data_IF_616787950100
#
_entry.id   IF_616787950100
#
_cell.length_a   1.000
_cell.length_b   1.000
_cell.length_c   1.000
_cell.angle_alpha   90.00
_cell.angle_beta   90.00
_cell.angle_gamma   90.00
#
_symmetry.space_group_name_H-M   'P 1'
#
loop_
_entity.id
_entity.type
_entity.pdbx_description
1 polymer ?
#
# COMPACT_ATOMS: atom_id res chain seq x y z
N UNK A 1 11.72 -38.21 -13.56
CA UNK A 1 11.95 -36.85 -12.86
C UNK A 1 11.01 -37.23 -11.52
N UNK A 2 11.31 -36.80 -10.11
CA UNK A 2 10.81 -36.83 -8.73
C UNK A 2 10.01 -36.20 -8.51
N UNK A 3 9.11 -36.36 -8.45
CA UNK A 3 7.58 -35.42 -7.43
C UNK A 3 8.22 -35.06 -6.56
N UNK A 4 9.05 -33.36 -6.60
CA UNK A 4 8.94 -32.50 -5.14
C UNK A 4 7.65 -32.72 -4.20
N UNK A 5 7.67 -33.25 -3.30
CA UNK A 5 6.41 -33.63 -2.22
C UNK A 5 6.35 -31.90 -1.55
N UNK A 6 5.32 -31.70 -2.28
CA UNK A 6 4.49 -30.09 -1.79
C UNK A 6 4.44 -30.78 -0.42
N UNK A 7 5.31 -30.03 0.38
CA UNK A 7 5.29 -29.91 1.93
C UNK A 7 4.07 -29.24 2.18
N UNK A 8 2.80 -29.85 2.36
CA UNK A 8 1.78 -28.99 3.31
C UNK A 8 2.02 -27.97 4.02
N UNK A 9 2.10 -26.80 4.23
CA UNK A 9 2.32 -25.32 4.62
C UNK A 9 1.84 -25.55 5.96
N UNK A 10 2.31 -26.30 6.97
CA UNK A 10 1.88 -26.17 8.54
C UNK A 10 1.55 -24.42 8.87
N UNK A 11 0.21 -24.21 8.65
CA UNK A 11 0.10 -23.06 9.22
C UNK A 11 1.02 -22.50 10.55
N UNK A 12 1.25 -21.90 10.23
CA UNK A 12 2.45 -21.12 11.67
C UNK A 12 1.13 -20.87 12.53
N UNK A 13 1.62 -21.14 13.68
CA UNK A 13 0.67 -20.58 14.48
C UNK A 13 0.90 -19.39 14.55
N UNK A 14 -0.22 -18.38 14.40
CA UNK A 14 -0.02 -16.69 15.08
C UNK A 14 0.52 -16.25 16.26
N UNK A 15 1.30 -16.09 16.11
CA UNK A 15 2.47 -15.46 17.57
C UNK A 15 1.85 -14.54 17.73
N UNK A 16 1.96 -13.67 19.04
CA UNK A 16 1.63 -12.66 19.88
C UNK A 16 2.63 -11.82 19.42
N UNK A 17 2.98 -10.12 18.94
CA UNK A 17 3.48 -9.39 18.57
C UNK A 17 4.34 -9.18 20.37
N UNK A 18 5.70 -9.04 19.47
CA UNK A 18 6.41 -9.37 21.08
C UNK A 18 6.66 -7.32 21.49
N UNK A 19 6.47 -6.52 23.12
CA UNK A 19 6.29 -5.41 23.26
C UNK A 19 7.61 -4.23 22.21
N UNK A 20 8.43 -4.84 21.77
CA UNK A 20 9.48 -4.10 20.67
C UNK A 20 8.77 -3.83 19.41
N UNK A 21 8.38 -5.08 18.70
CA UNK A 21 7.58 -5.14 17.44
C UNK A 21 6.40 -4.36 17.61
N UNK A 22 5.24 -4.39 18.94
CA UNK A 22 4.41 -3.19 19.08
C UNK A 22 4.67 -1.86 18.86
N UNK A 23 5.64 -1.35 19.56
CA UNK A 23 6.93 -0.04 19.44
C UNK A 23 7.24 0.30 18.16
N UNK A 24 7.73 -0.82 16.99
CA UNK A 24 8.10 -0.48 15.76
C UNK A 24 7.00 -0.26 15.08
N UNK A 25 6.20 -1.09 15.30
CA UNK A 25 4.95 -0.95 14.39
C UNK A 25 4.44 0.31 14.42
N UNK A 26 3.86 0.59 15.85
CA UNK A 26 3.67 2.33 16.03
C UNK A 26 4.59 3.03 15.39
N UNK A 27 5.70 3.21 15.52
CA UNK A 27 7.12 4.24 14.93
C UNK A 27 6.50 4.38 13.53
N UNK A 28 6.81 3.11 13.00
CA UNK A 28 6.63 3.08 11.37
C UNK A 28 5.41 3.45 11.02
N UNK A 29 4.06 2.88 11.62
CA UNK A 29 3.27 3.50 10.94
C UNK A 29 2.47 5.17 11.14
N UNK A 30 3.01 5.62 12.67
CA UNK A 30 2.91 7.18 12.14
C UNK A 30 3.95 7.47 11.50
N UNK A 31 5.25 7.19 11.07
CA UNK A 31 6.49 7.40 10.09
C UNK A 31 5.90 7.83 8.96
N UNK A 32 5.22 6.62 8.22
CA UNK A 32 3.87 6.26 6.80
C UNK A 32 3.52 7.24 6.74
N UNK A 33 2.16 7.53 8.00
CA UNK A 33 1.35 8.72 7.40
C UNK A 33 1.43 9.98 7.76
N UNK A 34 2.36 10.26 8.55
CA UNK A 34 3.36 11.61 8.18
C UNK A 34 4.09 11.75 7.03
N UNK A 35 4.68 10.75 6.66
CA UNK A 35 5.51 10.77 5.21
C UNK A 35 4.36 10.60 3.82
N UNK A 36 2.97 10.26 3.93
CA UNK A 36 1.94 10.39 3.04
C UNK A 36 1.33 11.45 3.31
N UNK A 37 1.42 12.44 4.39
CA UNK A 37 0.55 13.34 4.56
C UNK A 37 1.03 14.50 3.41
N UNK A 38 0.62 14.18 2.25
CA UNK A 38 1.26 15.00 1.06
C UNK A 38 -0.67 15.64 0.24
N UNK A 39 -0.49 16.65 0.14
CA UNK A 39 -1.56 17.55 -0.33
C UNK A 39 -3.34 17.06 0.24
N UNK A 40 -3.57 16.68 1.49
CA UNK A 40 -3.96 15.93 1.89
C UNK A 40 -5.90 16.71 1.68
N UNK A 41 -6.96 15.76 1.63
CA UNK A 41 -8.59 16.58 1.06
C UNK A 41 -8.51 17.03 2.50
N UNK A 42 -8.82 18.58 2.31
CA UNK A 42 -9.64 19.52 3.03
C UNK A 42 -8.36 19.64 4.73
N UNK A 43 -7.10 18.92 4.84
CA UNK A 43 -6.55 18.84 5.75
C UNK A 43 -6.81 17.33 6.86
N UNK A 44 -7.97 16.26 5.83
CA UNK A 44 -8.34 15.26 6.67
C UNK A 44 -7.03 13.87 6.40
N UNK A 45 -7.11 13.18 6.71
CA UNK A 45 -6.52 11.85 6.17
C UNK A 45 -6.70 10.99 4.50
N UNK A 46 -6.92 11.71 4.07
CA UNK A 46 -7.38 11.19 2.72
C UNK A 46 -6.28 11.79 1.59
N UNK A 47 -5.38 10.76 1.88
CA UNK A 47 -3.60 11.05 0.98
C UNK A 47 -3.95 10.43 -0.19
N UNK A 48 -2.99 11.03 -1.46
CA UNK A 48 -3.29 9.86 -2.57
C UNK A 48 -2.60 8.39 -2.18
N UNK A 49 -1.29 8.18 -1.39
CA UNK A 49 -1.03 7.02 -0.86
C UNK A 49 -1.32 6.91 0.55
N UNK A 50 -1.55 6.03 0.95
CA UNK A 50 -1.47 5.60 2.49
C UNK A 50 -1.09 4.26 2.95
N UNK A 51 0.27 4.42 2.89
CA UNK A 51 1.30 2.95 2.80
C UNK A 51 1.21 2.71 4.23
N UNK A 52 0.81 3.27 5.20
CA UNK A 52 0.27 2.53 6.52
C UNK A 52 -0.41 1.61 6.29
N UNK A 53 -1.68 1.73 6.14
CA UNK A 53 -2.34 0.81 5.58
C UNK A 53 -1.84 -0.98 4.92
N UNK A 54 -1.13 -0.68 4.22
CA UNK A 54 -0.56 -1.97 4.09
C UNK A 54 0.14 -2.43 5.17
N UNK A 55 1.19 -1.76 6.09
CA UNK A 55 1.66 -1.94 7.30
C UNK A 55 0.53 -2.48 8.12
N UNK A 56 -0.79 -1.73 8.58
CA UNK A 56 -1.33 -2.76 9.17
C UNK A 56 -2.25 -3.76 8.70
N UNK A 57 -2.78 -4.01 7.44
CA UNK A 57 -2.91 -4.99 7.39
C UNK A 57 -1.76 -5.97 7.28
N UNK A 58 -0.50 -6.00 6.90
CA UNK A 58 0.40 -7.16 7.22
C UNK A 58 0.59 -7.37 8.58
N UNK A 59 0.43 -6.49 10.03
CA UNK A 59 0.67 -6.68 11.07
C UNK A 59 -0.71 -7.52 12.03
N UNK A 60 -1.60 -7.08 11.36
CA UNK A 60 -3.07 -7.74 11.59
C UNK A 60 -3.18 -9.21 11.07
N UNK A 61 -2.30 -9.28 9.98
CA UNK A 61 -2.14 -10.56 9.25
C UNK A 61 -1.01 -11.30 10.05
N UNK A 62 0.15 -11.60 10.58
CA UNK A 62 1.19 -12.01 10.87
C UNK A 62 1.39 -12.11 12.64
N UNK A 63 0.59 -11.06 13.22
CA UNK A 63 0.09 -11.13 14.90
C UNK A 63 -1.27 -11.21 15.09
N UNK A 64 -1.48 -11.92 16.27
CA UNK A 64 -2.63 -12.02 16.96
C UNK A 64 -3.09 -11.48 17.87
N UNK A 65 -4.17 -10.52 18.36
CA UNK A 65 -4.65 -9.70 19.64
C UNK A 65 -3.74 -8.39 19.43
N UNK A 66 -4.06 -8.01 18.27
CA UNK A 66 -3.66 -6.45 18.35
C UNK A 66 -4.00 -5.49 17.85
N UNK A 67 -5.51 -5.84 17.83
CA UNK A 67 -6.82 -4.90 17.63
C UNK A 67 -6.46 -3.40 18.62
N UNK A 68 -6.08 -3.55 19.59
CA UNK A 68 -6.40 -2.02 20.30
C UNK A 68 -4.79 -1.47 19.98
N UNK A 69 -3.55 -1.93 19.32
CA UNK A 69 -2.56 -1.32 19.16
C UNK A 69 -2.68 -0.96 18.05
N UNK A 70 -3.47 -1.15 17.11
CA UNK A 70 -3.85 -0.67 15.61
C UNK A 70 -4.76 0.71 15.52
N UNK A 71 -5.96 0.08 16.60
CA UNK A 71 -6.64 1.39 17.24
C UNK A 71 -6.05 2.83 17.49
N UNK A 72 -5.20 2.46 18.86
CA UNK A 72 -4.18 3.52 19.31
C UNK A 72 -3.52 3.94 18.14
N UNK A 73 -2.54 3.45 17.44
CA UNK A 73 -1.63 4.01 16.30
C UNK A 73 -2.45 4.51 15.19
N UNK A 74 -3.73 4.38 14.91
CA UNK A 74 -4.59 5.19 14.01
C UNK A 74 -5.06 6.39 14.90
N UNK A 75 -5.23 6.50 15.99
CA UNK A 75 -5.93 7.40 17.39
C UNK A 75 -4.20 8.27 17.22
N UNK A 76 -3.69 8.34 17.45
CA UNK A 76 -2.04 8.69 17.58
C UNK A 76 -1.90 9.51 16.02
N UNK A 77 -2.22 8.86 15.24
CA UNK A 77 -1.63 9.36 14.16
C UNK A 77 -2.77 10.46 13.67
N UNK A 78 -4.09 10.42 14.18
CA UNK A 78 -4.78 12.08 13.90
C UNK A 78 -4.45 12.53 14.89
N UNK A 79 -3.93 12.60 15.95
CA UNK A 79 -3.60 13.39 16.85
C UNK A 79 -2.48 14.43 16.65
N UNK A 80 -1.55 13.44 16.32
CA UNK A 80 -0.03 13.81 16.05
C UNK A 80 0.12 14.81 14.64
N UNK A 81 -0.60 14.20 13.28
CA UNK A 81 -0.32 14.74 12.20
C UNK A 81 -1.38 15.50 11.85
N UNK A 82 -2.75 15.05 12.33
CA UNK A 82 -3.65 16.14 11.54
C UNK A 82 -4.34 17.41 13.03
N UNK A 83 -3.85 17.02 14.14
CA UNK A 83 -4.36 18.41 15.59
C UNK A 83 -5.74 17.88 15.29
N UNK A 84 -6.05 16.81 16.06
CA UNK A 84 -7.53 16.61 16.15
C UNK A 84 -8.65 17.33 15.33
N UNK A 85 -9.05 17.51 14.20
CA UNK A 85 -9.81 17.88 13.22
C UNK A 85 -11.15 17.66 13.41
N UNK A 86 -11.55 16.03 14.27
CA UNK A 86 -12.99 16.29 14.20
C UNK A 86 -13.41 16.32 16.04
N UNK A 87 -14.87 16.10 16.21
CA UNK A 87 -15.01 16.22 17.54
C UNK A 87 -14.50 14.93 18.59
N UNK A 88 -14.24 14.94 19.40
CA UNK A 88 -13.65 13.92 20.26
C UNK A 88 -13.92 12.62 20.41
N UNK A 89 -15.22 12.43 20.11
CA UNK A 89 -15.87 11.31 20.42
C UNK A 89 -15.99 10.28 18.65
N UNK A 90 -15.64 11.09 17.67
CA UNK A 90 -15.28 10.62 16.13
C UNK A 90 -13.93 9.76 16.14
N UNK A 91 -13.13 10.40 16.49
CA UNK A 91 -11.93 10.37 16.92
C UNK A 91 -11.65 9.05 16.93
N UNK A 92 -11.81 8.36 18.13
CA UNK A 92 -11.69 6.93 18.75
C UNK A 92 -13.13 6.02 18.17
N UNK A 93 -14.20 6.41 17.27
CA UNK A 93 -15.03 5.54 16.70
C UNK A 93 -14.11 5.05 15.32
N UNK A 94 -13.98 6.20 14.63
CA UNK A 94 -12.98 6.06 13.25
C UNK A 94 -11.81 4.85 13.18
N UNK A 95 -11.04 4.96 14.53
CA UNK A 95 -9.99 4.60 14.43
C UNK A 95 -10.49 2.69 14.81
N UNK A 96 -11.21 2.65 15.54
CA UNK A 96 -11.87 1.62 15.73
C UNK A 96 -12.57 0.70 14.86
N UNK A 97 -13.54 1.43 14.10
CA UNK A 97 -14.05 1.08 13.16
C UNK A 97 -13.16 0.74 11.71
N UNK A 98 -12.29 1.52 11.46
CA UNK A 98 -11.14 1.29 10.37
C UNK A 98 -10.27 0.27 10.79
N UNK A 99 -9.68 0.14 12.40
CA UNK A 99 -9.31 -1.42 12.63
C UNK A 99 -10.10 -2.70 12.34
N UNK A 100 -11.28 -2.64 12.80
CA UNK A 100 -12.59 -4.00 12.47
C UNK A 100 -12.45 -4.08 10.95
N UNK A 101 -12.34 -3.13 10.36
CA UNK A 101 -12.12 -3.46 8.73
C UNK A 101 -10.76 -3.99 8.65
N UNK A 102 -9.82 -3.54 8.60
CA UNK A 102 -8.98 -4.30 8.51
C UNK A 102 -8.53 -5.22 8.95
N UNK A 103 -8.95 -5.88 10.70
CA UNK A 103 -8.90 -6.95 11.13
C UNK A 103 -9.88 -8.56 10.44
N UNK A 104 -10.78 -7.52 9.79
CA UNK A 104 -11.93 -8.62 9.01
C UNK A 104 -10.84 -8.80 7.81
N UNK A 105 -10.25 -8.18 7.07
CA UNK A 105 -10.03 -8.39 5.95
C UNK A 105 -8.59 -9.46 6.35
N UNK A 106 -7.70 -8.51 7.05
CA UNK A 106 -6.58 -10.15 7.53
C UNK A 106 -7.04 -11.43 7.98
N UNK A 107 -8.23 -11.22 8.78
CA UNK A 107 -9.14 -12.75 9.22
C UNK A 107 -9.19 -13.65 7.63
N UNK A 108 -10.21 -12.92 6.24
CA UNK A 108 -10.38 -13.30 4.97
C UNK A 108 -9.17 -13.66 4.67
N UNK A 109 -8.13 -12.86 4.49
CA UNK A 109 -7.10 -13.60 3.37
C UNK A 109 -6.49 -14.81 4.33
N UNK A 110 -5.99 -14.71 5.90
CA UNK A 110 -5.72 -15.89 6.19
C UNK A 110 -6.38 -17.38 5.71
N UNK A 111 -7.95 -16.52 5.69
CA UNK A 111 -8.61 -18.21 5.63
C UNK A 111 -8.77 -18.42 4.03
N UNK A 112 -8.82 -17.37 3.25
CA UNK A 112 -9.00 -17.80 1.54
C UNK A 112 -7.82 -17.86 1.22
N UNK A 113 -6.71 -16.77 1.60
CA UNK A 113 -5.22 -16.56 0.15
C UNK A 113 -4.36 -16.34 1.26
N UNK A 114 -3.81 -17.61 1.85
CA UNK A 114 -2.95 -17.57 2.38
C UNK A 114 -1.30 -17.22 1.42
N UNK A 115 -0.76 -16.33 1.69
CA UNK A 115 0.22 -15.38 1.54
C UNK A 115 1.20 -16.37 0.37
N UNK A 116 1.62 -17.19 0.59
CA UNK A 116 2.29 -18.53 -0.32
C UNK A 116 1.56 -18.57 -1.90
N UNK A 117 0.29 -18.22 -1.67
CA UNK A 117 -0.82 -18.25 -2.97
C UNK A 117 -0.82 -16.97 -3.44
N UNK A 118 -0.06 -15.89 -2.78
CA UNK A 118 0.00 -14.53 -3.84
C UNK A 118 0.79 -14.53 -4.85
N UNK A 119 2.04 -15.80 -4.92
CA UNK A 119 2.76 -15.86 -6.10
C UNK A 119 1.91 -17.14 -7.24
N UNK A 120 0.51 -17.31 -7.00
CA UNK A 120 -0.02 -17.61 -8.07
C UNK A 120 -0.88 -16.64 -8.50
N UNK A 121 -1.26 -16.48 -9.91
CA UNK A 121 -2.58 -15.82 -10.56
C UNK A 121 -3.58 -15.91 -9.96
N UNK A 122 -4.56 -17.07 -9.19
CA UNK A 122 -5.52 -17.33 -8.57
C UNK A 122 -5.22 -16.30 -7.64
N UNK A 123 -4.52 -16.83 -6.62
CA UNK A 123 -4.06 -15.97 -4.70
C UNK A 123 -3.84 -14.41 -5.05
N UNK A 124 -3.01 -13.91 -6.10
CA UNK A 124 -2.98 -12.64 -6.60
C UNK A 124 -4.62 -12.07 -7.04
N UNK A 125 -5.22 -12.50 -7.86
CA UNK A 125 -6.29 -11.79 -7.79
C UNK A 125 -7.66 -12.09 -6.66
N UNK A 126 -7.39 -13.28 -5.84
CA UNK A 126 -8.54 -12.69 -4.65
C UNK A 126 -7.19 -11.86 -3.41
N UNK A 127 -5.88 -11.86 -3.71
CA UNK A 127 -5.68 -10.80 -2.67
C UNK A 127 -6.00 -9.34 -3.14
N UNK A 128 -5.93 -8.87 -4.70
CA UNK A 128 -6.57 -7.57 -5.38
C UNK A 128 -7.47 -7.53 -4.66
N UNK A 129 -8.86 -8.67 -4.88
CA UNK A 129 -10.49 -8.16 -4.50
C UNK A 129 -10.34 -8.12 -3.64
N UNK A 130 -10.25 -8.60 -2.42
CA UNK A 130 -9.70 -8.68 -0.73
C UNK A 130 -9.50 -6.96 -0.56
N UNK A 131 -8.26 -6.65 -0.81
CA UNK A 131 -7.55 -5.32 -0.73
C UNK A 131 -8.57 -4.43 -0.98
N UNK A 132 -9.41 -4.51 -2.24
CA UNK A 132 -10.49 -3.55 -2.95
C UNK A 132 -11.48 -3.65 -2.33
N UNK A 133 -11.85 -4.41 -2.29
CA UNK A 133 -13.44 -4.34 -1.42
C UNK A 133 -12.90 -3.94 0.22
N UNK A 134 -11.75 -4.07 0.96
CA UNK A 134 -11.28 -3.30 2.13
C UNK A 134 -11.33 -1.89 2.14
N UNK A 135 -10.51 -1.55 0.74
CA UNK A 135 -10.43 -0.22 1.21
C UNK A 135 -11.74 1.01 0.68
N UNK A 136 -12.50 0.42 -0.04
CA UNK A 136 -14.15 0.80 -0.44
C UNK A 136 -14.89 0.79 1.11
N UNK A 137 -14.62 -0.64 2.25
CA UNK A 137 -15.37 -0.12 3.42
C UNK A 137 -14.70 0.83 4.06
N UNK A 138 -13.65 1.05 4.37
CA UNK A 138 -12.64 1.95 5.28
C UNK A 138 -13.05 2.73 4.57
N UNK A 139 -13.17 3.14 3.58
CA UNK A 139 -13.26 4.52 2.85
C UNK A 139 -14.40 5.42 3.17
N UNK A 140 -15.67 4.37 2.34
CA UNK A 140 -17.02 4.96 3.36
C UNK A 140 -17.27 4.68 4.90
N UNK A 141 -16.61 4.35 5.55
CA UNK A 141 -16.70 4.52 7.10
C UNK A 141 -16.34 5.49 7.73
N UNK A 142 -14.59 5.72 7.08
CA UNK A 142 -14.07 6.63 6.86
C UNK A 142 -14.76 8.40 6.41
N UNK A 143 -14.73 8.31 5.28
CA UNK A 143 -15.39 9.54 4.86
C UNK A 143 -16.96 9.77 5.00
N UNK A 144 -17.85 8.40 5.41
CA UNK A 144 -19.17 8.69 5.86
C UNK A 144 -19.17 9.87 7.40
N UNK A 145 -17.78 9.09 8.29
CA UNK A 145 -17.96 9.77 9.81
C UNK A 145 -17.44 11.08 9.54
N UNK A 146 -16.57 11.78 8.39
CA UNK A 146 -16.19 13.14 7.95
C UNK A 146 -17.21 13.79 7.43
N UNK A 147 -17.80 13.09 6.72
CA UNK A 147 -19.40 13.95 6.31
C UNK A 147 -20.26 14.22 7.60
N UNK A 148 -20.80 13.36 8.33
CA UNK A 148 -21.36 13.37 9.58
C UNK A 148 -20.87 14.55 10.49
N UNK A 149 -20.04 14.58 10.37
CA UNK A 149 -19.13 15.43 10.89
C UNK A 149 -19.16 17.04 10.63
N UNK A 150 -19.69 17.06 9.25
CA UNK A 150 -19.95 18.32 8.22
C UNK A 150 -18.09 18.53 8.38
N UNK A 151 -17.17 17.81 8.17
CA UNK A 151 -16.40 18.28 7.60
C UNK A 151 -15.79 18.21 6.51
N UNK A 152 -16.65 17.27 5.71
CA UNK A 152 -16.68 16.74 4.00
C UNK A 152 -18.21 17.40 3.69
N UNK A 153 -18.07 18.69 2.68
CA UNK A 153 -19.63 18.52 2.19
C UNK A 153 -20.15 16.87 1.20
N UNK A 154 -21.69 17.05 1.60
CA UNK A 154 -22.30 15.84 1.01
C UNK A 154 -22.00 15.50 -0.46
N UNK A 155 -22.25 17.06 -1.06
CA UNK A 155 -21.47 16.91 -2.94
C UNK A 155 -19.98 16.01 -2.67
N UNK A 156 -19.32 16.61 -1.73
CA UNK A 156 -18.02 15.93 -2.23
C UNK A 156 -17.59 14.07 -1.92
N UNK A 157 -18.79 13.70 -1.53
CA UNK A 157 -18.35 12.23 -1.07
C UNK A 157 -17.81 11.55 -1.60
N UNK A 158 -18.58 11.26 -3.05
CA UNK A 158 -18.09 10.68 -3.72
C UNK A 158 -16.65 10.62 -4.44
N UNK A 159 -16.17 12.22 -4.28
CA UNK A 159 -14.70 12.39 -4.72
C UNK A 159 -13.67 11.72 -3.83
N UNK A 160 -14.26 12.36 -2.25
CA UNK A 160 -13.39 11.79 -1.37
C UNK A 160 -12.93 10.15 -0.77
N UNK A 161 -14.23 9.21 -0.98
CA UNK A 161 -13.83 8.08 -1.34
C UNK A 161 -13.16 7.89 -2.29
N UNK A 162 -13.27 7.81 -3.31
CA UNK A 162 -12.57 8.01 -4.70
C UNK A 162 -11.39 7.99 -4.17
N UNK A 163 -10.96 8.94 -3.54
CA UNK A 163 -9.66 9.41 -3.56
C UNK A 163 -9.31 8.71 -2.15
N UNK A 164 -9.76 8.30 -1.36
CA UNK A 164 -9.61 7.90 0.30
C UNK A 164 -9.29 6.01 -0.34
N UNK A 165 -10.31 5.55 -1.48
CA UNK A 165 -9.98 4.18 -1.91
C UNK A 165 -8.84 4.02 -2.78
N UNK A 166 -8.54 4.47 -3.49
CA UNK A 166 -7.45 4.67 -4.37
C UNK A 166 -5.73 4.32 -3.73
N UNK A 167 -5.69 5.45 -2.55
CA UNK A 167 -5.05 5.95 -1.85
C UNK A 167 -4.40 4.25 -0.98
N UNK A 168 -5.72 4.29 -0.32
CA UNK A 168 -5.45 2.28 0.32
C UNK A 168 -5.64 1.67 -0.06
N UNK A 169 -5.68 1.05 -1.30
CA UNK A 169 -5.67 0.07 -2.76
C UNK A 169 -4.33 0.17 -2.52
N UNK A 170 -3.55 1.21 -3.37
CA UNK A 170 -2.29 1.68 -3.31
C UNK A 170 -1.09 1.04 -2.23
N UNK A 171 -1.48 1.75 -1.05
CA UNK A 171 -1.05 1.08 0.00
C UNK A 171 -0.77 -0.31 0.68
N UNK A 172 -2.11 -0.69 0.75
CA UNK A 172 -2.14 -2.14 0.76
C UNK A 172 -1.33 -2.73 -0.35
N UNK A 173 -1.47 -3.08 -1.69
CA UNK A 173 -1.48 -3.56 -2.48
C UNK A 173 0.34 -3.64 -2.68
N UNK A 174 0.79 -2.52 -2.86
CA UNK A 174 2.11 -2.75 -2.08
C UNK A 174 2.93 -3.20 -1.32
N UNK A 175 2.45 -2.42 0.39
CA UNK A 175 3.36 -2.72 1.11
C UNK A 175 3.12 -4.27 1.85
N UNK A 176 1.56 -4.48 1.95
CA UNK A 176 1.25 -5.56 2.80
C UNK A 176 1.83 -6.97 2.16
N UNK A 177 1.88 -6.95 0.69
CA UNK A 177 2.63 -8.60 0.66
C UNK A 177 4.31 -7.98 0.09
N UNK A 178 4.79 -7.42 0.34
CA UNK A 178 6.35 -7.33 0.85
C UNK A 178 6.75 -6.86 2.09
N UNK A 179 6.05 -6.67 2.93
CA UNK A 179 5.79 -7.10 4.79
C UNK A 179 5.90 -8.46 5.16
N UNK A 180 4.90 -8.79 4.50
CA UNK A 180 4.35 -10.56 4.84
C UNK A 180 5.34 -11.51 4.12
N UNK A 181 6.02 -11.32 3.48
CA UNK A 181 6.62 -11.96 2.40
C UNK A 181 8.39 -11.44 3.01
N UNK A 182 8.02 -10.42 4.11
CA UNK A 182 9.80 -10.29 4.49
C UNK A 182 10.52 -11.51 4.83
N UNK A 183 10.41 -12.10 5.44
CA UNK A 183 11.22 -13.29 5.19
C UNK A 183 12.29 -13.88 4.52
N UNK A 184 11.94 -13.68 3.30
CA UNK A 184 11.44 -14.01 2.41
C UNK A 184 13.36 -13.32 1.56
N UNK A 185 13.15 -12.17 2.08
CA UNK A 185 14.15 -11.42 1.83
C UNK A 185 16.34 -11.52 1.59
N UNK A 186 16.30 -12.35 1.72
CA UNK A 186 17.88 -13.02 1.52
C UNK A 186 17.80 -13.59 0.30
N UNK A 187 16.50 -14.13 0.51
CA UNK A 187 16.67 -14.99 -1.16
C UNK A 187 16.33 -14.18 -2.33
N UNK A 188 15.55 -13.35 -2.37
CA UNK A 188 14.98 -12.02 -3.10
C UNK A 188 16.64 -11.01 -3.45
N UNK A 189 17.49 -10.98 -2.46
CA UNK A 189 18.07 -10.20 -2.84
C UNK A 189 19.50 -11.01 -3.64
N UNK A 190 19.62 -12.32 -3.03
CA UNK A 190 20.26 -12.86 -3.86
C UNK A 190 20.10 -12.99 -5.41
N UNK A 191 18.55 -13.46 -5.31
CA UNK A 191 18.24 -13.27 -6.93
C UNK A 191 18.51 -12.25 -7.78
N UNK A 192 18.25 -11.42 -7.06
CA UNK A 192 18.22 -9.63 -7.82
C UNK A 192 19.89 -9.68 -8.19
N UNK A 193 21.04 -9.97 -6.98
CA UNK A 193 22.02 -9.40 -7.20
C UNK A 193 22.73 -11.00 -8.31
N UNK A 194 22.29 -11.83 -8.51
CA UNK A 194 23.14 -12.96 -9.58
C UNK A 194 22.43 -12.45 -10.78
N UNK A 195 22.04 -10.90 -11.27
CA UNK A 195 21.49 -10.79 -12.72
C UNK A 195 21.94 -9.05 -12.10
N UNK A 196 23.29 -8.62 -12.68
CA UNK A 196 23.68 -7.35 -12.07
C UNK A 196 22.78 -6.45 -13.32
N UNK A 197 23.54 -6.62 -14.52
CA UNK A 197 22.71 -6.06 -15.45
C UNK A 197 21.20 -5.85 -15.84
N UNK A 198 20.95 -6.80 -15.24
CA UNK A 198 19.08 -6.50 -15.13
C UNK A 198 18.56 -5.46 -14.48
N UNK A 199 19.54 -5.37 -13.11
CA UNK A 199 19.27 -5.00 -11.91
C UNK A 199 19.44 -3.35 -12.26
N UNK A 200 20.93 -2.94 -12.92
CA UNK A 200 20.99 -1.80 -13.26
C UNK A 200 20.07 -1.42 -14.73
N UNK A 201 20.00 -2.15 -15.58
CA UNK A 201 18.82 -1.78 -16.07
C UNK A 201 17.37 -1.27 -15.64
N UNK A 202 16.74 -2.12 -14.87
CA UNK A 202 15.56 -1.53 -14.23
C UNK A 202 15.88 0.04 -13.11
N UNK A 203 16.83 0.10 -12.77
CA UNK A 203 17.59 1.00 -12.05
C UNK A 203 17.46 2.47 -12.78
N UNK A 204 18.42 2.22 -14.39
CA UNK A 204 18.22 3.44 -15.03
C UNK A 204 16.96 3.72 -16.09
N UNK A 205 16.04 2.62 -15.89
CA UNK A 205 14.78 2.93 -16.52
C UNK A 205 13.86 3.26 -15.52
N UNK A 206 13.70 3.44 -14.43
CA UNK A 206 13.26 4.10 -13.69
C UNK A 206 14.02 4.99 -13.38
N UNK A 207 15.17 5.36 -13.30
CA UNK A 207 15.63 7.01 -13.12
C UNK A 207 15.35 7.85 -14.64
N UNK A 208 15.42 7.24 -15.36
CA UNK A 208 14.77 7.74 -16.64
C UNK A 208 13.64 8.62 -17.10
N UNK A 209 12.71 6.99 -16.24
CA UNK A 209 10.94 7.74 -16.25
C UNK A 209 11.27 8.47 -15.48
N UNK A 210 11.58 8.62 -14.26
CA UNK A 210 11.67 9.86 -13.45
C UNK A 210 11.75 11.00 -13.92
N UNK A 211 13.52 11.30 -14.98
CA UNK A 211 13.89 12.26 -15.46
C UNK A 211 13.14 12.99 -16.62
N UNK A 212 11.98 11.90 -17.47
CA UNK A 212 11.62 12.69 -18.31
C UNK A 212 10.19 12.83 -18.24
N UNK A 213 9.32 12.75 -17.06
CA UNK A 213 8.39 13.05 -16.64
C UNK A 213 8.58 14.17 -15.52
N UNK A 214 9.32 14.21 -14.49
CA UNK A 214 9.35 14.76 -13.56
C UNK A 214 10.36 16.43 -14.03
N UNK A 215 11.61 16.15 -14.88
CA UNK A 215 12.38 17.03 -15.05
C UNK A 215 12.22 17.90 -16.12
N UNK A 216 11.61 16.91 -17.34
CA UNK A 216 11.88 17.43 -18.84
C UNK A 216 10.46 17.53 -19.44
N UNK A 217 9.37 16.71 -18.53
CA UNK A 217 8.34 16.75 -19.01
C UNK A 217 7.49 18.23 -18.29
N UNK A 218 6.73 19.23 -19.52
CA UNK A 218 5.54 19.76 -18.57
C UNK A 218 5.24 19.43 -17.73
N UNK A 219 5.03 20.18 -16.41
CA UNK A 219 4.22 20.04 -14.93
C UNK A 219 2.79 19.96 -15.29
N UNK A 220 2.19 18.49 -14.93
CA UNK A 220 0.99 18.67 -15.23
C UNK A 220 1.01 17.29 -16.49
N UNK A 221 1.79 17.25 -17.29
CA UNK A 221 1.59 16.11 -18.48
C UNK A 221 2.01 14.90 -17.72
N UNK A 222 0.81 14.08 -17.75
CA UNK A 222 0.97 12.62 -17.20
C UNK A 222 1.51 11.87 -18.78
N UNK A 223 1.68 12.08 -19.56
CA UNK A 223 1.69 11.02 -20.63
C UNK A 223 3.05 10.58 -20.69
N UNK A 224 3.98 11.04 -20.05
CA UNK A 224 5.37 9.99 -19.90
C UNK A 224 5.05 9.40 -18.63
N UNK A 225 4.24 9.13 -17.88
CA UNK A 225 3.80 8.45 -17.25
C UNK A 225 4.19 6.82 -17.05
N UNK A 226 3.40 6.19 -17.78
CA UNK A 226 3.53 5.13 -18.61
C UNK A 226 4.61 4.52 -18.82
N UNK A 227 5.96 5.46 -19.07
CA UNK A 227 7.51 5.00 -18.97
C UNK A 227 7.27 4.22 -17.91
N UNK A 228 6.78 4.34 -16.69
CA UNK A 228 7.50 3.71 -15.41
C UNK A 228 7.19 2.57 -15.41
N UNK A 229 6.39 2.13 -16.56
CA UNK A 229 5.53 0.75 -17.01
C UNK A 229 6.62 -0.34 -17.09
N UNK A 230 7.48 0.18 -17.95
CA UNK A 230 8.41 -0.94 -18.78
C UNK A 230 9.33 -0.91 -17.59
N UNK A 231 10.41 -0.36 -16.63
CA UNK A 231 11.12 -0.91 -15.65
C UNK A 231 10.30 -2.09 -14.84
N UNK A 232 9.35 -1.39 -14.59
CA UNK A 232 8.24 -2.26 -13.57
C UNK A 232 7.92 -3.41 -13.79
N UNK A 233 7.57 -3.54 -15.26
CA UNK A 233 7.06 -4.81 -15.54
C UNK A 233 8.22 -5.26 -15.96
N UNK A 234 9.33 -4.89 -16.24
CA UNK A 234 10.43 -5.56 -16.75
C UNK A 234 11.19 -6.24 -15.60
N UNK A 235 11.08 -5.85 -14.14
CA UNK A 235 11.18 -6.75 -13.10
C UNK A 235 10.56 -7.61 -12.30
N UNK A 236 9.11 -7.25 -12.88
CA UNK A 236 8.01 -8.41 -12.72
C UNK A 236 8.07 -9.54 -13.23
N UNK A 237 8.63 -9.56 -14.89
CA UNK A 237 9.22 -10.58 -15.95
C UNK A 237 10.70 -11.15 -15.32
N UNK A 238 11.34 -10.75 -14.63
CA UNK A 238 12.53 -11.06 -14.47
C UNK A 238 12.79 -11.38 -12.83
N UNK A 239 12.16 -11.15 -11.84
CA UNK A 239 11.93 -11.69 -10.71
C UNK A 239 10.70 -12.25 -10.17
N UNK A 240 9.59 -11.99 -10.64
CA UNK A 240 8.30 -12.17 -10.37
C UNK A 240 7.63 -11.22 -9.78
N UNK A 241 6.44 -11.40 -8.76
CA UNK A 241 5.71 -10.96 -7.44
C UNK A 241 7.15 -9.95 -6.96
N UNK A 242 7.91 -10.34 -6.24
CA UNK A 242 8.74 -9.76 -5.30
C UNK A 242 10.00 -9.15 -6.14
N UNK A 243 10.32 -8.83 -7.27
CA UNK A 243 10.88 -7.93 -8.00
C UNK A 243 10.27 -6.96 -8.33
N UNK A 244 8.87 -6.97 -9.32
CA UNK A 244 7.93 -6.04 -9.16
C UNK A 244 7.68 -5.25 -8.01
N UNK A 245 7.56 -5.39 -6.70
CA UNK A 245 7.49 -4.64 -5.55
C UNK A 245 8.38 -3.78 -5.13
N UNK A 246 9.76 -4.77 -5.19
CA UNK A 246 10.55 -3.71 -4.99
C UNK A 246 11.00 -2.48 -6.34
N UNK A 247 10.52 -2.80 -7.14
CA UNK A 247 10.40 -1.53 -8.01
C UNK A 247 9.37 -0.81 -8.37
N UNK A 248 8.16 -1.24 -7.66
CA UNK A 248 7.14 -0.48 -7.22
C UNK A 248 7.29 0.44 -6.41
N UNK A 249 8.31 0.19 -5.69
CA UNK A 249 8.05 0.71 -4.39
C UNK A 249 9.39 1.74 -4.18
N UNK A 250 9.96 1.90 -4.71
CA UNK A 250 11.13 2.47 -5.83
C UNK A 250 10.47 3.81 -6.26
N UNK A 251 9.45 3.56 -7.51
CA UNK A 251 8.91 4.30 -7.44
C UNK A 251 7.48 5.13 -7.30
N UNK A 252 7.45 4.09 -6.38
CA UNK A 252 6.18 5.27 -5.41
C UNK A 252 7.21 6.37 -4.34
N UNK A 253 8.10 5.86 -3.89
CA UNK A 253 9.08 6.53 -3.21
C UNK A 253 9.35 8.33 -4.73
N UNK A 254 9.83 7.90 -5.71
CA UNK A 254 10.35 8.82 -6.66
C UNK A 254 8.57 9.57 -6.56
N UNK A 255 7.55 9.10 -6.90
CA UNK A 255 6.72 9.61 -7.29
C UNK A 255 6.40 10.84 -6.34
N UNK A 256 6.68 10.39 -4.36
CA UNK A 256 5.96 11.17 -3.42
C UNK A 256 7.10 12.59 -3.80
N UNK A 257 8.14 12.27 -3.70
CA UNK A 257 9.44 13.29 -4.03
C UNK A 257 9.31 14.42 -5.22
N UNK A 258 8.71 13.30 -6.25
CA UNK A 258 8.10 14.63 -7.70
C UNK A 258 7.23 15.08 -7.54
N UNK A 259 5.69 14.78 -6.65
CA UNK A 259 4.88 15.31 -6.40
C UNK A 259 5.42 16.57 -5.49
N UNK A 260 5.70 16.42 -4.55
CA UNK A 260 6.02 17.79 -3.50
C UNK A 260 6.75 18.78 -4.70
N UNK A 261 7.58 18.71 -5.57
CA UNK A 261 8.06 19.31 -6.38
C UNK A 261 7.30 20.34 -7.12
N UNK A 262 5.75 19.73 -7.65
CA UNK A 262 4.86 20.33 -8.47
C UNK A 262 3.46 20.35 -8.03
N UNK A 263 4.24 20.53 -6.71
CA UNK A 263 2.51 20.76 -5.67
C UNK A 263 1.23 21.28 -6.41
N UNK A 264 1.07 22.13 -7.21
CA UNK A 264 0.05 23.05 -7.63
C UNK A 264 -0.35 22.46 -8.76
N UNK A 265 0.00 21.70 -9.57
CA UNK A 265 -0.03 21.77 -10.91
C UNK A 265 -0.68 20.06 -11.32
N UNK A 266 -0.02 19.28 -10.99
CA UNK A 266 -0.40 17.82 -11.53
C UNK A 266 -1.24 17.15 -10.20
N UNK A 267 -2.73 16.28 -11.63
CA UNK A 267 -4.00 15.73 -11.26
C UNK A 267 -3.38 15.09 -10.17
N UNK A 268 -3.25 14.69 -8.84
CA UNK A 268 -2.64 13.65 -8.30
C UNK A 268 -3.51 12.37 -7.70
N UNK A 269 -5.40 12.63 -8.36
CA UNK A 269 -5.95 11.37 -8.49
C UNK A 269 -5.63 10.67 -9.56
N UNK A 270 -5.40 11.57 -10.65
CA UNK A 270 -4.96 10.27 -12.13
C UNK A 270 -3.74 9.89 -12.08
N UNK A 271 -2.37 9.95 -11.23
CA UNK A 271 -1.60 9.62 -10.86
C UNK A 271 -1.80 8.66 -10.03
N UNK A 272 -2.22 8.64 -8.69
CA UNK A 272 -2.92 7.32 -8.25
C UNK A 272 -3.58 6.13 -8.66
N UNK A 273 -4.58 6.59 -10.09
CA UNK A 273 -4.81 5.70 -10.64
C UNK A 273 -3.80 4.75 -11.84
N UNK A 274 -3.40 5.91 -12.04
CA UNK A 274 -2.62 5.15 -12.77
C UNK A 274 -1.34 4.18 -11.87
N UNK A 275 -1.13 4.42 -10.48
CA UNK A 275 -0.54 3.40 -9.90
C UNK A 275 -0.93 2.52 -9.45
N UNK A 276 -2.12 2.81 -9.25
CA UNK A 276 -3.37 1.45 -9.00
C UNK A 276 -3.18 0.80 -10.11
N UNK A 277 -3.10 0.70 -11.19
CA UNK A 277 -3.62 0.31 -12.78
C UNK A 277 -2.15 -0.68 -13.13
N UNK A 278 -1.14 0.08 -12.67
CA UNK A 278 0.40 -0.52 -12.45
C UNK A 278 0.58 -1.86 -11.15
N UNK A 279 -0.12 -1.80 -10.09
CA UNK A 279 0.13 -2.56 -9.27
C UNK A 279 -0.34 -3.49 -9.58
N UNK A 280 -1.98 -3.56 -9.93
CA UNK A 280 -2.79 -4.55 -10.20
C UNK A 280 -2.37 -5.13 -11.49
N UNK A 281 -1.65 -4.77 -12.50
CA UNK A 281 -1.51 -4.83 -13.67
C UNK A 281 0.39 -5.78 -13.64
N UNK A 282 1.40 -5.19 -13.06
CA UNK A 282 2.16 -6.16 -12.05
C UNK A 282 2.35 -6.87 -10.96
N UNK A 283 1.79 -7.34 -10.45
CA UNK A 283 1.58 -8.22 -9.56
C UNK A 283 0.67 -9.30 -10.38
N UNK A 284 0.06 -9.29 -10.95
CA UNK A 284 -1.07 -10.27 -11.76
C UNK A 284 0.26 -10.89 -12.67
N UNK A 285 0.82 -10.20 -13.38
CA UNK A 285 1.78 -10.07 -14.56
C UNK A 285 3.32 -11.28 -13.50
N UNK A 286 4.01 -10.36 -12.48
CA UNK A 286 4.96 -11.17 -11.32
C UNK A 286 4.76 -12.50 -11.08
N UNK A 287 2.55 -12.88 -10.74
CA UNK A 287 2.17 -13.98 -10.09
C UNK A 287 2.10 -15.15 -11.84
N UNK A 288 2.07 -14.72 -12.85
CA UNK A 288 2.48 -15.91 -13.73
C UNK A 288 3.44 -16.26 -14.09
N UNK A 289 4.99 -15.22 -13.97
CA UNK A 289 6.26 -15.73 -13.80
C UNK A 289 6.84 -16.59 -12.96
#
# INVERSE_FOLDING_TARGET
MPHADIRTSTITPLVRATPWLIALYFIAHVALDAVSYVQPVLKLGITPLSPQTGLVLAFLYAYRGNFWWVAAAFLVSEVVIRGIPMHSWILPLQAISITAVYQFAAWLLRKKVPMEGVATLSGTLKFIAVASVTAIIAGTVSVGLYTLSNLIPADQFSSALARFWVGDLNGILLLAPLLIRFADTPLLLRAILSRPAAFIGVLLGLFAAFTLVFLVGNPGDLRFFYLFFVPAISAALIWGVPGFLIAALALQISLVAGVQRLAEVAPLVDLQFLMSTLLVTGLALGAVV
#
